data_IF_836109058989
#
_entry.id   IF_836109058989
#
_cell.length_a   1.000
_cell.length_b   1.000
_cell.length_c   1.000
_cell.angle_alpha   90.00
_cell.angle_beta   90.00
_cell.angle_gamma   90.00
#
_symmetry.space_group_name_H-M   'P 1'
#
loop_
_entity.id
_entity.type
_entity.pdbx_description
1 polymer ?
#
# COMPACT_ATOMS: atom_id res chain seq x y z
N UNK A 1 33.94 107.18 -5.21
CA UNK A 1 33.16 108.45 -4.73
C UNK A 1 31.71 108.63 -4.78
N UNK A 2 30.93 108.47 -3.96
CA UNK A 2 30.26 109.67 -3.13
C UNK A 2 28.90 110.05 -3.73
N UNK A 3 28.42 109.79 -3.29
CA UNK A 3 27.42 110.11 -2.03
C UNK A 3 26.43 111.55 -2.51
N UNK A 4 24.94 111.20 -2.21
CA UNK A 4 23.82 112.17 -1.69
C UNK A 4 23.64 113.23 -2.55
N UNK A 5 22.57 114.22 -2.42
CA UNK A 5 21.38 113.84 -2.04
C UNK A 5 20.22 114.95 -2.71
N UNK A 6 19.04 113.96 -2.62
CA UNK A 6 18.00 115.27 -2.37
C UNK A 6 17.88 116.55 -3.33
N UNK A 7 16.26 117.24 -3.82
CA UNK A 7 15.18 117.08 -2.95
C UNK A 7 14.31 117.78 -3.82
N UNK A 8 12.79 117.19 -4.02
CA UNK A 8 11.90 118.52 -4.36
C UNK A 8 11.17 118.96 -5.45
N UNK A 9 10.03 119.20 -5.69
CA UNK A 9 8.72 119.42 -5.47
C UNK A 9 7.55 119.19 -6.11
N UNK A 10 6.55 119.11 -5.84
CA UNK A 10 4.90 118.88 -6.05
C UNK A 10 4.82 119.63 -7.90
N UNK A 11 3.62 119.42 -8.30
CA UNK A 11 2.44 119.26 -8.12
C UNK A 11 1.07 118.57 -9.07
N UNK A 12 0.70 117.99 -8.27
CA UNK A 12 -1.09 117.43 -8.27
C UNK A 12 -1.94 117.51 -10.01
N UNK A 13 -2.43 116.56 -10.68
CA UNK A 13 -3.99 116.36 -10.71
C UNK A 13 -4.50 115.03 -11.23
N UNK A 14 -5.90 115.25 -10.52
CA UNK A 14 -7.14 114.78 -9.61
C UNK A 14 -7.19 113.07 -10.21
N UNK A 15 -7.82 112.75 -8.88
CA UNK A 15 -8.64 111.22 -8.78
C UNK A 15 -9.81 111.54 -9.80
N UNK A 16 -10.32 109.63 -9.57
CA UNK A 16 -11.60 108.75 -8.41
C UNK A 16 -10.88 107.71 -8.41
N UNK A 17 -11.90 107.36 -6.97
CA UNK A 17 -11.92 106.23 -6.46
C UNK A 17 -12.78 105.18 -7.10
N UNK A 18 -12.84 103.68 -7.34
CA UNK A 18 -13.88 102.65 -7.74
C UNK A 18 -13.20 101.18 -6.78
N UNK A 19 -14.46 100.66 -6.12
CA UNK A 19 -14.55 99.38 -5.36
C UNK A 19 -13.78 97.86 -5.93
N UNK A 20 -13.70 97.08 -5.17
CA UNK A 20 -13.40 95.54 -5.15
C UNK A 20 -14.48 94.72 -5.87
N UNK A 21 -14.05 93.76 -7.50
CA UNK A 21 -14.92 93.00 -7.93
C UNK A 21 -14.43 91.80 -7.85
N UNK A 22 -15.12 90.58 -7.28
CA UNK A 22 -14.83 89.00 -7.40
C UNK A 22 -15.36 88.96 -8.80
N UNK A 23 -14.18 87.88 -8.93
CA UNK A 23 -14.48 86.90 -10.41
C UNK A 23 -15.57 85.95 -9.98
N UNK A 24 -16.43 85.73 -10.90
CA UNK A 24 -17.56 84.74 -11.03
C UNK A 24 -17.30 83.05 -12.33
N UNK A 25 -16.97 81.96 -11.40
CA UNK A 25 -16.37 81.07 -12.78
C UNK A 25 -17.71 80.77 -13.20
N UNK A 26 -17.95 80.48 -14.44
CA UNK A 26 -18.93 79.71 -15.09
C UNK A 26 -19.39 78.63 -15.24
N UNK A 27 -21.14 78.71 -15.01
CA UNK A 27 -22.27 77.79 -14.97
C UNK A 27 -22.02 76.41 -15.96
N UNK A 28 -21.24 76.22 -16.42
CA UNK A 28 -21.17 75.38 -17.60
C UNK A 28 -20.24 73.97 -16.80
N UNK A 29 -19.25 74.59 -15.88
CA UNK A 29 -18.21 73.63 -15.66
C UNK A 29 -18.43 72.74 -14.23
N UNK A 30 -19.94 73.27 -13.54
CA UNK A 30 -20.94 72.59 -11.92
C UNK A 30 -21.24 71.56 -12.12
N UNK A 31 -21.75 71.61 -13.87
CA UNK A 31 -23.24 70.72 -14.52
C UNK A 31 -22.37 69.72 -14.69
N UNK A 32 -20.68 69.42 -15.51
CA UNK A 32 -19.91 68.62 -15.97
C UNK A 32 -19.14 67.85 -14.57
N UNK A 33 -19.06 68.90 -13.77
CA UNK A 33 -18.60 68.14 -12.62
C UNK A 33 -19.39 67.62 -11.91
N UNK A 34 -20.64 67.69 -11.74
CA UNK A 34 -21.67 66.60 -11.03
C UNK A 34 -21.33 65.54 -11.74
N UNK A 35 -22.51 65.73 -13.15
CA UNK A 35 -21.63 64.31 -13.77
C UNK A 35 -20.94 63.62 -13.74
N UNK A 36 -19.41 64.28 -14.03
CA UNK A 36 -18.33 62.98 -13.45
C UNK A 36 -17.92 62.78 -12.06
N UNK A 37 -18.92 63.25 -11.30
CA UNK A 37 -18.62 62.39 -9.58
C UNK A 37 -19.56 61.75 -9.49
N UNK A 38 -20.87 61.81 -9.90
CA UNK A 38 -22.26 60.55 -10.36
C UNK A 38 -21.48 59.49 -10.98
N UNK A 39 -20.88 59.62 -11.91
CA UNK A 39 -20.30 58.44 -13.00
C UNK A 39 -19.38 57.72 -11.75
N UNK A 40 -18.81 58.71 -11.14
CA UNK A 40 -17.16 58.12 -10.43
C UNK A 40 -17.68 57.55 -9.09
N UNK A 41 -18.75 57.89 -8.32
CA UNK A 41 -19.83 57.19 -7.40
C UNK A 41 -20.53 55.85 -7.85
N UNK A 42 -20.88 55.87 -9.38
CA UNK A 42 -21.43 54.64 -9.55
C UNK A 42 -20.86 53.10 -9.77
N UNK A 43 -19.17 54.05 -10.84
CA UNK A 43 -18.31 53.16 -10.75
C UNK A 43 -17.85 53.03 -9.38
N UNK A 44 -17.42 53.11 -8.25
CA UNK A 44 -17.14 53.26 -6.99
C UNK A 44 -18.44 52.33 -6.15
N UNK A 45 -19.14 52.46 -6.38
CA UNK A 45 -20.13 51.26 -6.05
C UNK A 45 -20.45 50.09 -6.86
N UNK A 46 -20.41 50.01 -7.98
CA UNK A 46 -19.69 48.88 -8.72
C UNK A 46 -18.72 48.16 -8.43
N UNK A 47 -17.51 48.78 -8.18
CA UNK A 47 -16.66 47.98 -7.59
C UNK A 47 -17.09 47.53 -5.91
N UNK A 48 -17.58 48.26 -5.43
CA UNK A 48 -18.19 47.65 -3.82
C UNK A 48 -19.00 47.02 -4.05
N UNK A 49 -20.11 46.55 -4.85
CA UNK A 49 -21.10 45.66 -5.07
C UNK A 49 -19.90 44.11 -5.56
N UNK A 50 -19.22 44.55 -6.42
CA UNK A 50 -18.71 43.68 -6.76
C UNK A 50 -17.39 42.92 -6.08
N UNK A 51 -16.58 43.99 -5.29
CA UNK A 51 -16.12 43.10 -4.27
C UNK A 51 -16.77 42.51 -3.16
N UNK A 52 -17.78 42.83 -2.56
CA UNK A 52 -18.82 42.04 -1.70
C UNK A 52 -19.43 40.88 -1.96
N UNK A 53 -19.92 41.07 -3.41
CA UNK A 53 -20.51 39.61 -4.28
C UNK A 53 -19.27 38.86 -4.65
N UNK A 54 -18.28 39.28 -5.01
CA UNK A 54 -17.34 37.96 -5.45
C UNK A 54 -15.72 38.32 -5.03
N UNK A 55 -15.39 38.93 -4.67
CA UNK A 55 -14.12 38.81 -4.40
C UNK A 55 -13.64 38.87 -2.87
N UNK A 56 -14.60 38.83 -1.91
CA UNK A 56 -14.35 38.55 -0.34
C UNK A 56 -14.26 36.99 -0.27
N UNK A 57 -14.98 36.10 -1.45
CA UNK A 57 -15.45 34.88 -1.31
C UNK A 57 -14.34 33.86 -1.79
N UNK A 58 -13.23 34.19 -2.21
CA UNK A 58 -12.05 33.55 -2.98
C UNK A 58 -11.15 33.76 -2.35
N UNK A 59 -10.36 33.10 -2.57
CA UNK A 59 -8.92 32.65 -1.72
C UNK A 59 -8.58 31.98 -2.17
N UNK A 60 -7.19 32.69 -3.24
CA UNK A 60 -6.30 32.31 -4.53
C UNK A 60 -5.10 31.86 -3.82
N UNK A 61 -4.19 30.88 -4.21
CA UNK A 61 -2.59 30.85 -4.12
C UNK A 61 -2.19 29.70 -5.47
N UNK A 62 -0.94 30.59 -5.66
CA UNK A 62 -0.14 30.14 -6.80
C UNK A 62 0.93 29.05 -6.23
N UNK A 63 0.72 28.93 -4.83
CA UNK A 63 1.84 28.02 -4.10
C UNK A 63 1.16 27.09 -3.94
N UNK A 64 1.03 26.07 -5.39
CA UNK A 64 0.28 24.63 -5.24
C UNK A 64 0.58 23.51 -6.10
N UNK A 65 1.11 22.60 -5.63
CA UNK A 65 1.61 21.44 -6.67
C UNK A 65 1.05 20.16 -6.20
N UNK A 66 0.94 19.35 -7.67
CA UNK A 66 0.27 17.96 -7.83
C UNK A 66 1.09 17.08 -6.65
N UNK A 67 0.86 16.10 -5.95
CA UNK A 67 1.34 15.14 -5.20
C UNK A 67 0.66 13.72 -5.43
N UNK A 68 1.08 12.56 -5.24
CA UNK A 68 0.47 11.31 -5.19
C UNK A 68 0.80 10.58 -4.82
N UNK A 69 0.51 9.05 -4.21
CA UNK A 69 1.47 8.12 -2.87
C UNK A 69 2.30 7.51 -4.31
N UNK A 70 3.53 7.76 -3.86
CA UNK A 70 4.80 7.09 -4.26
C UNK A 70 5.24 5.27 -3.90
N UNK A 71 4.77 4.96 -4.45
CA UNK A 71 4.85 3.15 -4.26
C UNK A 71 6.05 3.18 -4.31
N UNK A 72 6.85 2.64 -3.62
CA UNK A 72 8.36 1.92 -3.78
C UNK A 72 8.31 0.44 -4.10
N UNK A 73 9.11 0.44 -4.82
CA UNK A 73 8.68 -1.65 -5.29
C UNK A 73 10.39 -1.42 -4.81
N UNK A 74 10.42 -2.93 -3.71
CA UNK A 74 11.01 -3.55 -3.00
C UNK A 74 11.45 -4.80 -2.96
N UNK A 75 12.27 -5.71 -3.38
CA UNK A 75 12.46 -7.43 -3.93
C UNK A 75 11.83 -7.87 -1.94
N UNK A 76 11.95 -8.81 -2.19
CA UNK A 76 11.37 -9.73 -1.03
C UNK A 76 12.55 -10.46 -0.33
N UNK A 77 13.36 -11.38 -1.88
CA UNK A 77 14.00 -12.26 -1.57
C UNK A 77 15.68 -10.76 -1.99
N UNK A 78 16.92 -11.79 -1.58
CA UNK A 78 18.06 -11.69 -2.38
C UNK A 78 17.99 -12.04 -3.43
N UNK A 79 18.50 -11.37 -4.48
CA UNK A 79 19.16 -12.42 -5.79
C UNK A 79 19.44 -10.94 -6.69
N UNK A 80 20.26 -11.75 -8.06
CA UNK A 80 20.47 -11.14 -8.74
C UNK A 80 19.64 -10.37 -10.25
N UNK A 81 19.57 -9.11 -10.89
CA UNK A 81 18.43 -9.37 -11.61
C UNK A 81 19.28 -9.54 -12.59
N UNK A 82 18.38 -10.42 -13.70
CA UNK A 82 18.26 -11.46 -14.55
C UNK A 82 17.93 -10.04 -16.04
N UNK A 83 16.65 -9.37 -15.78
CA UNK A 83 16.15 -8.65 -16.71
C UNK A 83 15.89 -7.69 -15.67
N UNK A 84 15.18 -6.47 -16.47
CA UNK A 84 14.34 -5.34 -16.32
C UNK A 84 13.34 -5.29 -18.00
N UNK A 85 12.12 -5.14 -17.55
CA UNK A 85 11.30 -5.27 -18.29
C UNK A 85 10.69 -3.82 -18.86
N UNK A 86 10.77 -2.96 -17.66
CA UNK A 86 9.95 -1.48 -17.80
C UNK A 86 11.05 -0.43 -17.62
N UNK A 87 10.99 0.76 -18.35
CA UNK A 87 11.98 1.87 -18.13
C UNK A 87 10.68 2.96 -17.39
N UNK A 88 11.83 4.02 -17.24
CA UNK A 88 11.95 5.75 -16.79
C UNK A 88 10.58 6.02 -17.66
N UNK A 89 9.55 6.53 -17.08
CA UNK A 89 8.10 6.97 -17.43
C UNK A 89 7.38 6.44 -18.58
N UNK A 90 7.48 4.94 -18.27
CA UNK A 90 7.17 3.34 -18.98
C UNK A 90 5.54 3.33 -17.82
N UNK A 91 4.17 3.30 -18.59
CA UNK A 91 3.13 2.99 -17.89
C UNK A 91 3.11 1.14 -17.61
N UNK A 92 2.94 0.70 -16.65
CA UNK A 92 2.58 0.03 -15.26
C UNK A 92 0.71 -0.28 -15.32
N UNK A 93 0.65 -1.80 -15.09
CA UNK A 93 -0.84 -2.49 -14.75
C UNK A 93 -0.25 -2.78 -13.94
N UNK A 94 -1.15 -3.47 -13.23
CA UNK A 94 -1.28 -3.94 -11.88
C UNK A 94 -0.81 -5.15 -11.74
N UNK A 95 -0.08 -6.21 -11.09
CA UNK A 95 0.55 -7.25 -12.02
C UNK A 95 1.26 -7.79 -12.77
N UNK A 96 1.70 -6.50 -13.38
CA UNK A 96 2.64 -6.68 -14.78
C UNK A 96 3.78 -7.44 -13.88
N UNK A 97 4.59 -8.01 -14.70
CA UNK A 97 6.36 -8.55 -14.22
C UNK A 97 7.23 -7.37 -14.24
N UNK A 98 8.18 -6.44 -13.34
CA UNK A 98 8.63 -4.91 -13.63
C UNK A 98 10.14 -5.95 -13.89
N UNK A 99 10.51 -6.30 -12.99
CA UNK A 99 11.91 -6.78 -12.94
C UNK A 99 11.96 -8.84 -12.40
N UNK A 100 13.23 -9.20 -13.46
CA UNK A 100 13.08 -10.47 -13.33
C UNK A 100 14.43 -11.02 -12.02
N UNK A 101 14.32 -11.55 -11.27
CA UNK A 101 15.94 -12.00 -10.32
C UNK A 101 15.79 -13.27 -11.13
N UNK A 102 17.20 -13.64 -10.83
CA UNK A 102 17.60 -14.91 -11.45
C UNK A 102 16.83 -16.36 -10.73
N UNK A 103 16.50 -17.13 -10.81
CA UNK A 103 15.81 -18.05 -10.69
C UNK A 103 16.34 -19.15 -10.38
N UNK A 104 17.29 -19.54 -10.82
CA UNK A 104 17.73 -20.29 -10.86
C UNK A 104 18.04 -21.59 -9.68
N UNK A 105 18.52 -20.88 -8.42
CA UNK A 105 18.60 -21.63 -7.31
C UNK A 105 17.44 -21.86 -6.21
N UNK A 106 16.45 -20.88 -7.03
CA UNK A 106 14.79 -21.00 -6.81
C UNK A 106 13.91 -22.12 -7.48
N UNK A 107 14.36 -22.67 -8.97
CA UNK A 107 13.80 -23.45 -9.81
C UNK A 107 14.51 -24.62 -9.28
N UNK A 108 15.52 -24.98 -8.24
CA UNK A 108 16.48 -26.12 -8.15
C UNK A 108 15.84 -26.68 -6.83
N UNK A 109 15.83 -25.17 -5.44
CA UNK A 109 14.90 -25.69 -4.64
C UNK A 109 13.26 -26.37 -4.46
N UNK A 110 12.78 -25.65 -5.19
CA UNK A 110 11.39 -26.00 -6.20
C UNK A 110 11.36 -27.67 -6.26
N UNK A 111 12.07 -27.71 -7.39
CA UNK A 111 12.50 -29.34 -7.64
C UNK A 111 12.95 -30.19 -6.30
N UNK A 112 13.59 -30.30 -5.62
CA UNK A 112 14.23 -30.48 -4.54
C UNK A 112 12.70 -30.75 -3.49
N UNK A 113 12.70 -29.64 -3.69
CA UNK A 113 10.90 -30.21 -2.31
C UNK A 113 9.38 -30.57 -3.07
N UNK A 114 9.13 -30.56 -3.94
CA UNK A 114 8.29 -31.49 -5.01
C UNK A 114 9.35 -32.81 -5.05
N UNK A 115 10.28 -33.10 -5.14
CA UNK A 115 10.80 -35.10 -4.83
C UNK A 115 10.60 -34.84 -2.93
N UNK A 116 11.18 -34.60 -2.33
CA UNK A 116 10.58 -34.52 -1.08
C UNK A 116 9.38 -35.09 -0.63
N UNK A 117 8.11 -34.57 -1.45
CA UNK A 117 6.89 -35.09 -0.95
C UNK A 117 6.91 -36.15 -1.80
N UNK A 118 7.21 -36.51 -2.47
CA UNK A 118 7.03 -37.85 -3.35
C UNK A 118 7.69 -38.98 -2.35
N UNK A 119 8.76 -38.53 -1.95
CA UNK A 119 9.61 -39.50 -1.16
C UNK A 119 8.91 -39.63 0.34
N UNK A 120 8.13 -38.76 0.82
CA UNK A 120 6.94 -38.56 2.22
C UNK A 120 6.33 -39.42 1.98
N UNK A 121 5.41 -39.25 0.44
CA UNK A 121 4.36 -40.45 0.04
C UNK A 121 4.70 -41.56 0.07
N UNK A 122 5.85 -42.25 -0.83
CA UNK A 122 6.71 -43.31 -0.62
C UNK A 122 6.39 -43.78 0.38
N UNK A 123 7.65 -42.94 1.58
CA UNK A 123 8.12 -43.84 3.03
C UNK A 123 6.81 -44.36 3.57
N UNK A 124 5.72 -43.37 3.52
CA UNK A 124 4.63 -43.49 4.47
C UNK A 124 4.11 -44.86 4.05
N UNK A 125 3.68 -45.19 2.33
CA UNK A 125 3.38 -46.49 1.92
C UNK A 125 4.21 -47.56 2.31
N UNK A 126 5.60 -47.26 2.17
CA UNK A 126 6.49 -48.03 2.64
C UNK A 126 6.13 -48.48 4.43
N UNK A 127 5.62 -47.95 4.94
CA UNK A 127 5.55 -47.93 6.67
C UNK A 127 3.84 -48.48 6.61
N UNK A 128 3.27 -47.87 6.01
CA UNK A 128 1.44 -48.62 5.63
C UNK A 128 2.15 -50.44 5.50
N UNK A 129 2.75 -50.76 4.40
CA UNK A 129 2.91 -51.84 3.66
C UNK A 129 3.37 -52.70 5.10
N UNK A 130 4.25 -52.08 5.92
CA UNK A 130 5.03 -52.93 7.22
C UNK A 130 4.18 -52.96 8.32
N UNK A 131 3.30 -52.14 8.34
CA UNK A 131 2.21 -52.68 9.59
C UNK A 131 0.96 -53.28 9.02
N UNK A 132 1.06 -53.57 7.81
CA UNK A 132 0.14 -54.94 7.33
C UNK A 132 0.95 -56.22 7.28
N UNK A 133 2.18 -56.06 6.65
CA UNK A 133 3.02 -56.97 6.87
C UNK A 133 2.64 -57.65 8.93
N UNK A 134 2.92 -56.54 9.42
CA UNK A 134 3.15 -56.53 11.05
C UNK A 134 1.92 -57.59 11.42
N UNK A 135 0.59 -57.30 11.15
CA UNK A 135 -0.56 -57.42 11.26
C UNK A 135 -1.17 -58.82 10.80
N UNK A 136 -0.28 -59.06 8.98
CA UNK A 136 -0.65 -60.34 8.93
C UNK A 136 -0.28 -62.06 10.00
N UNK A 137 1.15 -61.65 10.55
CA UNK A 137 2.14 -62.16 11.40
C UNK A 137 1.45 -62.06 12.16
N UNK A 138 0.85 -61.30 13.10
CA UNK A 138 -0.01 -61.67 14.29
C UNK A 138 -1.42 -62.50 13.70
N UNK A 139 -1.81 -62.33 12.92
CA UNK A 139 -3.07 -63.26 12.53
C UNK A 139 -3.11 -64.31 12.11
N UNK A 140 -0.94 -64.86 11.92
CA UNK A 140 -1.20 -66.06 11.22
C UNK A 140 -0.46 -66.44 12.67
N UNK A 141 0.34 -66.14 13.59
CA UNK A 141 0.13 -66.60 14.73
C UNK A 141 -0.67 -67.17 15.96
N UNK A 142 -1.81 -66.30 15.54
CA UNK A 142 -3.11 -66.49 16.54
C UNK A 142 -3.59 -67.42 16.23
N UNK A 143 -3.70 -67.66 14.77
CA UNK A 143 -4.09 -68.71 14.56
C UNK A 143 -3.48 -69.82 14.84
N UNK A 144 -2.49 -70.10 14.67
CA UNK A 144 -1.15 -71.24 15.22
C UNK A 144 -1.61 -71.54 16.75
N UNK A 145 -1.56 -70.55 17.80
CA UNK A 145 -1.98 -70.57 18.81
C UNK A 145 -3.66 -71.17 19.26
N UNK A 146 -4.52 -70.72 18.39
CA UNK A 146 -5.44 -71.31 18.45
C UNK A 146 -5.76 -72.71 18.08
N UNK A 147 -4.96 -73.47 17.04
CA UNK A 147 -4.78 -74.48 16.95
C UNK A 147 -4.14 -75.27 17.92
N UNK A 148 -3.39 -74.83 18.48
CA UNK A 148 -2.58 -75.99 19.47
C UNK A 148 -3.37 -75.62 20.93
N UNK A 149 -4.34 -74.59 20.93
CA UNK A 149 -4.67 -74.42 22.48
C UNK A 149 -6.11 -75.79 22.24
N UNK A 150 -6.67 -75.81 21.24
CA UNK A 150 -7.83 -76.93 20.64
C UNK A 150 -7.20 -78.16 20.74
N UNK A 151 -6.01 -78.45 20.50
CA UNK A 151 -4.85 -79.73 20.29
C UNK A 151 -4.86 -79.74 22.06
N UNK A 152 -4.44 -78.75 22.77
CA UNK A 152 -4.19 -79.28 24.38
C UNK A 152 -5.37 -79.68 24.63
N UNK A 153 -6.64 -78.77 24.33
CA UNK A 153 -7.67 -79.67 24.94
C UNK A 153 -8.58 -80.54 25.13
N UNK A 154 -8.36 -80.91 23.32
CA UNK A 154 -8.37 -82.59 23.06
C UNK A 154 -7.55 -83.45 23.45
N UNK A 155 -6.11 -83.38 23.93
CA UNK A 155 -5.64 -84.29 25.00
C UNK A 155 -6.47 -84.00 26.79
N UNK A 156 -6.22 -82.56 26.69
CA UNK A 156 -6.68 -83.27 28.33
C UNK A 156 -7.85 -83.76 28.37
N UNK A 157 -8.71 -83.86 27.71
CA UNK A 157 -9.59 -84.80 27.76
C UNK A 157 -9.94 -86.20 27.58
N UNK A 158 -8.49 -86.30 26.81
CA UNK A 158 -8.46 -87.99 27.09
C UNK A 158 -7.67 -88.28 28.63
N UNK A 159 -7.09 -87.25 28.67
CA UNK A 159 -6.23 -87.38 30.56
C UNK A 159 -7.10 -88.36 31.02
N UNK A 160 -6.77 -89.25 31.84
CA UNK A 160 -6.83 -90.44 32.88
C UNK A 160 -7.69 -91.55 31.91
N UNK A 161 -7.71 -91.44 30.28
CA UNK A 161 -7.86 -93.12 30.29
C UNK A 161 -6.62 -93.23 30.04
N UNK A 162 -5.72 -94.63 29.82
CA UNK A 162 -4.68 -95.06 29.46
C UNK A 162 -4.16 -94.49 28.10
N UNK A 163 -4.78 -93.96 27.73
CA UNK A 163 -4.99 -93.38 25.89
C UNK A 163 -3.52 -92.34 25.79
N UNK A 164 -3.27 -91.74 26.62
CA UNK A 164 -2.06 -90.49 26.46
C UNK A 164 -0.95 -90.90 27.97
N UNK A 165 0.12 -90.44 27.73
CA UNK A 165 1.01 -90.19 28.48
C UNK A 165 1.28 -88.86 29.02
N UNK A 166 1.89 -88.71 30.06
CA UNK A 166 1.59 -87.39 31.17
C UNK A 166 3.09 -86.62 30.37
N UNK A 167 4.14 -87.09 29.71
CA UNK A 167 4.72 -86.39 28.96
C UNK A 167 4.25 -86.33 27.89
N UNK A 168 3.41 -86.86 26.94
CA UNK A 168 2.67 -86.09 26.04
C UNK A 168 1.80 -84.61 26.14
N UNK A 169 1.17 -84.53 27.55
CA UNK A 169 0.41 -83.61 28.12
C UNK A 169 1.54 -82.38 28.07
N UNK A 170 2.51 -82.50 28.40
CA UNK A 170 3.58 -81.69 29.21
C UNK A 170 4.05 -81.13 27.82
N UNK A 171 4.27 -81.62 26.68
CA UNK A 171 5.26 -81.07 25.87
C UNK A 171 3.40 -80.35 24.98
N UNK A 172 2.34 -80.63 25.53
CA UNK A 172 1.23 -79.87 24.16
C UNK A 172 1.24 -78.36 25.24
N UNK A 173 1.18 -78.45 26.61
CA UNK A 173 1.08 -77.22 27.33
C UNK A 173 2.80 -76.64 26.81
N UNK A 174 3.63 -76.78 27.20
CA UNK A 174 4.86 -76.06 26.53
C UNK A 174 4.69 -76.00 25.28
N UNK A 175 4.05 -76.44 23.87
CA UNK A 175 3.67 -75.54 22.74
C UNK A 175 3.21 -74.75 22.51
N UNK A 176 2.20 -74.44 23.87
CA UNK A 176 1.14 -73.72 23.85
C UNK A 176 1.94 -72.52 24.34
N UNK A 177 2.72 -72.36 25.42
CA UNK A 177 3.10 -71.32 26.36
C UNK A 177 4.38 -70.78 24.96
N UNK A 178 5.08 -71.72 24.44
CA UNK A 178 6.12 -71.30 23.35
C UNK A 178 5.15 -70.15 22.58
N UNK A 179 4.06 -70.67 21.62
CA UNK A 179 2.80 -70.12 20.56
C UNK A 179 2.68 -68.66 21.40
N UNK A 180 2.62 -68.59 22.57
CA UNK A 180 1.84 -67.51 23.15
C UNK A 180 3.10 -66.25 23.35
N UNK A 181 4.42 -66.59 23.78
CA UNK A 181 5.58 -65.73 23.76
C UNK A 181 5.81 -65.77 22.48
N UNK A 182 5.70 -66.38 21.00
CA UNK A 182 5.65 -65.71 19.83
C UNK A 182 4.84 -65.10 19.84
N UNK A 183 3.08 -64.83 20.06
CA UNK A 183 2.36 -64.18 19.46
C UNK A 183 2.85 -62.83 19.99
N UNK A 184 2.97 -62.83 21.67
CA UNK A 184 3.42 -61.44 22.47
C UNK A 184 4.60 -60.54 21.13
N UNK A 185 5.22 -61.39 21.01
CA UNK A 185 7.03 -60.86 20.31
C UNK A 185 5.79 -59.94 19.24
N UNK A 186 5.37 -60.84 18.13
CA UNK A 186 4.75 -60.26 17.31
C UNK A 186 3.45 -58.82 16.99
N UNK A 187 3.01 -59.04 18.17
CA UNK A 187 2.44 -58.19 18.54
C UNK A 187 2.84 -56.75 19.08
N UNK A 188 4.00 -56.84 19.66
CA UNK A 188 5.13 -55.46 20.20
C UNK A 188 5.69 -55.57 18.98
N UNK A 189 5.90 -56.26 17.72
CA UNK A 189 6.49 -55.61 16.88
C UNK A 189 5.17 -54.78 15.92
N UNK A 190 3.95 -55.21 15.83
CA UNK A 190 2.60 -54.21 14.96
C UNK A 190 2.53 -52.96 15.78
N UNK A 191 2.59 -53.36 17.57
CA UNK A 191 2.42 -51.67 17.90
C UNK A 191 3.46 -51.03 17.86
N UNK A 192 5.04 -51.25 17.75
CA UNK A 192 5.70 -50.68 17.10
C UNK A 192 5.58 -49.99 16.04
N UNK A 193 5.07 -50.95 14.98
CA UNK A 193 4.85 -50.60 13.47
C UNK A 193 3.65 -49.26 13.25
N UNK A 194 2.50 -50.08 14.62
CA UNK A 194 1.79 -48.58 14.35
C UNK A 194 1.93 -47.40 14.93
N UNK A 195 2.36 -47.07 15.50
CA UNK A 195 2.78 -46.37 16.12
C UNK A 195 3.87 -44.93 15.17
N UNK A 196 4.73 -45.66 14.98
CA UNK A 196 5.08 -44.54 13.72
C UNK A 196 4.77 -44.12 12.59
N UNK A 197 2.88 -44.84 12.02
CA UNK A 197 2.17 -43.92 11.50
C UNK A 197 1.00 -43.60 12.33
N UNK A 198 1.15 -42.75 13.64
CA UNK A 198 0.03 -42.54 14.39
C UNK A 198 -1.20 -43.56 14.34
N UNK A 199 -2.66 -43.50 15.35
CA UNK A 199 -3.66 -43.95 15.19
C UNK A 199 -4.52 -43.47 13.74
N UNK A 200 -4.41 -44.20 13.51
CA UNK A 200 -5.08 -44.11 11.83
C UNK A 200 -5.61 -42.37 11.57
N UNK A 201 -4.01 -41.96 11.21
CA UNK A 201 -4.32 -40.97 10.72
C UNK A 201 -3.81 -40.44 9.27
N UNK A 202 -5.20 -39.96 8.58
CA UNK A 202 -4.76 -39.79 6.91
C UNK A 202 -3.59 -39.36 6.14
N UNK A 203 -2.91 -40.10 5.32
CA UNK A 203 -1.59 -39.60 4.71
C UNK A 203 -1.42 -38.01 4.67
N UNK A 204 -2.20 -36.94 4.53
CA UNK A 204 -2.28 -35.44 4.61
C UNK A 204 -1.90 -35.06 5.64
N UNK A 205 -2.38 -35.88 7.05
CA UNK A 205 -2.09 -35.26 8.25
C UNK A 205 -0.60 -35.61 8.84
N UNK A 206 -0.07 -36.56 7.85
CA UNK A 206 1.09 -37.32 8.75
C UNK A 206 2.12 -36.49 8.80
N UNK A 207 2.61 -35.91 10.04
CA UNK A 207 3.88 -35.18 9.89
C UNK A 207 4.93 -34.74 9.02
N UNK A 208 5.37 -35.99 8.83
CA UNK A 208 6.24 -36.18 7.21
C UNK A 208 6.13 -35.32 6.07
N UNK A 209 4.64 -35.85 5.77
CA UNK A 209 4.27 -35.09 4.71
C UNK A 209 3.46 -33.86 4.76
N UNK A 210 3.29 -33.27 5.82
CA UNK A 210 2.65 -31.87 6.21
C UNK A 210 4.09 -31.06 6.41
N UNK A 211 5.11 -31.64 6.54
CA UNK A 211 6.74 -30.42 6.20
C UNK A 211 6.95 -30.79 4.77
N UNK A 212 7.07 -31.61 4.31
CA UNK A 212 7.32 -31.72 2.73
C UNK A 212 6.67 -30.81 1.62
N UNK A 213 4.77 -31.04 2.43
CA UNK A 213 4.10 -29.96 1.71
C UNK A 213 4.51 -28.41 1.79
N UNK A 214 4.81 -27.89 3.13
CA UNK A 214 5.51 -26.53 3.79
C UNK A 214 6.63 -26.24 2.63
N UNK A 215 7.40 -27.49 2.78
CA UNK A 215 8.86 -27.03 2.61
C UNK A 215 8.44 -26.75 0.68
N UNK A 216 7.47 -27.73 -0.05
CA UNK A 216 7.02 -27.31 -1.29
C UNK A 216 6.20 -26.04 -1.47
N UNK A 217 5.09 -25.58 -0.59
CA UNK A 217 4.84 -24.31 -0.88
C UNK A 217 5.59 -22.67 -0.19
N UNK A 218 6.99 -23.11 0.85
CA UNK A 218 7.56 -22.08 0.85
C UNK A 218 8.60 -22.16 -0.21
N UNK A 219 9.30 -23.15 -1.18
CA UNK A 219 10.07 -22.86 -2.42
C UNK A 219 9.26 -22.54 -3.14
N UNK A 220 8.00 -22.60 -3.55
CA UNK A 220 7.15 -21.86 -4.91
C UNK A 220 6.92 -20.37 -4.35
N UNK A 221 6.59 -20.27 -3.11
CA UNK A 221 6.40 -18.56 -2.97
C UNK A 221 7.68 -18.11 -2.89
N UNK A 222 8.89 -18.17 -2.73
CA UNK A 222 10.05 -17.98 -3.03
C UNK A 222 10.43 -17.60 -4.42
N UNK A 223 10.19 -18.77 -5.19
CA UNK A 223 10.52 -18.94 -6.59
C UNK A 223 9.22 -17.73 -7.35
N UNK A 224 8.16 -18.00 -6.71
CA UNK A 224 7.36 -16.48 -6.85
C UNK A 224 8.21 -15.20 -6.98
N UNK A 225 8.48 -15.18 -6.07
CA UNK A 225 9.13 -13.92 -5.44
C UNK A 225 10.12 -13.30 -6.01
N UNK A 226 10.88 -14.53 -7.12
CA UNK A 226 11.75 -14.22 -8.27
C UNK A 226 11.05 -12.87 -9.12
N UNK A 227 10.04 -13.09 -9.21
CA UNK A 227 9.33 -12.21 -10.59
C UNK A 227 8.95 -10.98 -9.57
N UNK A 228 9.05 -9.94 -9.73
CA UNK A 228 8.90 -8.53 -9.10
C UNK A 228 7.95 -7.80 -9.50
N UNK A 229 6.76 -7.89 -9.18
CA UNK A 229 5.57 -7.46 -10.16
C UNK A 229 4.53 -6.12 -9.51
N UNK A 230 4.50 -5.25 -10.31
CA UNK A 230 3.65 -4.16 -9.76
C UNK A 230 2.45 -4.13 -8.67
N UNK A 231 2.59 -3.37 -8.01
CA UNK A 231 1.47 -3.69 -6.60
C UNK A 231 0.14 -2.80 -7.03
N UNK A 232 0.40 -1.99 -8.16
CA UNK A 232 -0.88 -0.93 -8.43
C UNK A 232 -0.16 -0.47 -10.08
N UNK A 233 -1.94 -0.05 -10.79
CA UNK A 233 -1.74 0.66 -12.24
C UNK A 233 -0.72 1.84 -11.54
N UNK A 234 -0.04 2.72 -12.96
CA UNK A 234 0.84 3.64 -12.86
C UNK A 234 1.92 3.80 -13.88
N UNK A 235 2.97 4.91 -13.79
CA UNK A 235 3.69 4.94 -14.19
C UNK A 235 5.20 5.10 -13.27
N UNK A 236 6.11 4.65 -14.07
CA UNK A 236 7.43 4.40 -13.42
C UNK A 236 8.29 5.76 -13.67
N UNK A 237 8.19 6.30 -12.16
CA UNK A 237 9.02 7.83 -12.23
C UNK A 237 10.45 7.58 -12.31
N UNK A 238 10.79 6.49 -11.36
CA UNK A 238 12.33 6.49 -11.60
C UNK A 238 12.49 5.13 -11.16
N UNK A 239 13.86 4.66 -12.12
CA UNK A 239 14.47 3.00 -11.73
C UNK A 239 16.04 3.19 -11.21
N UNK A 240 15.36 2.63 -9.97
CA UNK A 240 17.55 2.81 -9.64
C UNK A 240 18.38 1.35 -9.25
N UNK A 241 18.16 0.21 -10.26
CA UNK A 241 18.31 -0.92 -11.01
C UNK A 241 18.51 -0.82 -12.22
N UNK A 242 19.82 -2.22 -12.08
CA UNK A 242 20.65 -2.24 -13.50
C UNK A 242 20.31 -4.00 -13.31
N UNK A 243 20.48 -4.10 -15.05
CA UNK A 243 20.67 -5.86 -15.58
C UNK A 243 21.82 -5.99 -15.02
N UNK A 244 22.44 -7.25 -14.06
CA UNK A 244 23.65 -8.06 -13.39
C UNK A 244 23.61 -7.23 -12.07
N UNK A 245 23.10 -6.63 -11.81
CA UNK A 245 23.34 -5.93 -10.53
C UNK A 245 22.57 -7.00 -9.19
N UNK A 246 23.27 -7.16 -8.06
CA UNK A 246 22.84 -7.54 -7.02
C UNK A 246 22.09 -7.01 -5.87
N UNK A 247 20.99 -7.50 -5.25
CA UNK A 247 20.03 -6.47 -4.72
C UNK A 247 19.67 -7.73 -3.71
N UNK A 248 19.36 -6.58 -2.28
CA UNK A 248 19.16 -7.43 -1.52
C UNK A 248 18.06 -6.93 -0.82
N UNK A 249 17.47 -7.74 -0.10
CA UNK A 249 16.05 -7.48 0.64
C UNK A 249 15.64 -6.46 0.94
N UNK A 250 14.49 -5.68 0.49
CA UNK A 250 14.44 -4.04 0.75
C UNK A 250 14.88 -2.74 -0.06
N UNK A 251 15.29 -3.46 -0.59
CA UNK A 251 16.58 -2.41 -1.46
C UNK A 251 15.15 -1.28 -2.48
N UNK A 252 15.90 -0.33 -3.03
CA UNK A 252 14.63 1.17 -3.43
C UNK A 252 15.13 0.23 -5.00
N UNK A 253 14.30 -0.26 -5.65
CA UNK A 253 14.36 -0.58 -7.32
C UNK A 253 13.95 0.07 -7.64
N UNK A 254 12.58 0.28 -7.97
CA UNK A 254 11.93 1.55 -8.50
C UNK A 254 10.64 2.20 -7.84
N UNK A 255 10.35 3.05 -8.26
CA UNK A 255 9.40 3.62 -7.83
C UNK A 255 8.03 3.68 -8.88
N UNK A 256 6.57 3.66 -8.50
CA UNK A 256 5.67 3.70 -9.43
C UNK A 256 4.54 4.76 -9.04
N UNK A 257 4.14 5.73 -9.92
CA UNK A 257 3.09 6.65 -9.46
C UNK A 257 1.70 6.40 -10.20
N UNK A 258 0.46 6.24 -8.89
CA UNK A 258 -0.23 6.29 -9.95
C UNK A 258 -1.00 7.22 -10.37
N UNK A 259 -1.23 7.80 -11.35
CA UNK A 259 -1.85 8.75 -12.19
C UNK A 259 -2.99 8.93 -11.94
N UNK A 260 -4.08 7.74 -11.58
CA UNK A 260 -5.24 7.89 -11.81
C UNK A 260 -5.68 8.45 -9.90
N UNK A 261 -4.83 8.76 -9.13
CA UNK A 261 -5.36 9.01 -7.62
C UNK A 261 -4.18 10.39 -7.16
N UNK A 262 -4.14 10.98 -8.05
CA UNK A 262 -3.30 12.58 -7.02
C UNK A 262 -4.17 13.35 -6.77
N UNK A 263 -3.49 14.48 -5.88
CA UNK A 263 -4.03 15.41 -5.26
C UNK A 263 -3.32 16.85 -5.52
N UNK A 264 -4.06 17.86 -5.20
CA UNK A 264 -2.97 19.11 -5.41
C UNK A 264 -3.13 19.37 -3.59
N UNK A 265 -1.82 19.47 -3.30
CA UNK A 265 -1.38 20.13 -1.85
C UNK A 265 -1.08 22.06 -2.34
N UNK A 266 -1.99 22.66 -2.04
CA UNK A 266 -2.08 24.06 -2.09
C UNK A 266 -1.73 25.32 -0.41
N UNK A 267 -0.72 25.39 -0.98
CA UNK A 267 -0.47 26.18 0.78
C UNK A 267 -0.81 27.62 0.70
N UNK A 268 -1.80 27.66 1.83
CA UNK A 268 -2.26 28.89 1.86
C UNK A 268 -1.74 29.52 3.14
N UNK A 269 -2.00 30.81 2.98
CA UNK A 269 -1.00 31.77 4.06
C UNK A 269 -1.82 31.51 5.27
N UNK A 270 -1.69 31.49 6.35
CA UNK A 270 -2.31 31.47 8.17
C UNK A 270 -3.64 32.17 7.70
N UNK A 271 -4.04 33.47 7.72
CA UNK A 271 -4.92 34.51 7.30
C UNK A 271 -6.20 33.74 6.85
N UNK A 272 -5.68 32.76 5.42
CA UNK A 272 -6.22 33.02 4.57
C UNK A 272 -7.40 31.59 4.97
N UNK A 273 -6.96 30.53 5.61
CA UNK A 273 -7.30 29.43 6.50
C UNK A 273 -8.85 29.89 6.95
N UNK A 274 -8.90 31.01 7.73
CA UNK A 274 -9.68 31.29 8.46
C UNK A 274 -11.27 30.85 8.01
N UNK A 275 -11.44 30.87 6.48
CA UNK A 275 -13.02 30.94 5.93
C UNK A 275 -12.64 29.56 4.89
N UNK A 276 -12.11 28.67 4.80
CA UNK A 276 -11.57 27.60 4.26
C UNK A 276 -11.75 26.56 5.05
N UNK A 277 -12.87 25.75 4.57
CA UNK A 277 -13.90 24.44 4.69
C UNK A 277 -14.02 23.28 4.17
N UNK A 278 -13.80 22.02 4.69
CA UNK A 278 -14.33 20.76 3.89
C UNK A 278 -15.18 20.79 3.04
N UNK A 279 -14.92 20.26 2.10
CA UNK A 279 -16.05 20.11 0.99
C UNK A 279 -16.45 21.14 -0.04
N UNK A 280 -15.26 22.10 0.05
CA UNK A 280 -15.73 23.89 -0.42
C UNK A 280 -15.15 23.04 -1.98
N UNK A 281 -16.06 24.21 -3.00
CA UNK A 281 -15.67 23.39 -4.38
C UNK A 281 -14.39 24.46 -4.43
N UNK A 282 -13.00 23.99 -5.54
CA UNK A 282 -11.80 24.36 -5.65
C UNK A 282 -11.94 24.22 -8.10
N UNK A 283 -11.65 25.44 -8.53
CA UNK A 283 -11.48 24.94 -9.14
C UNK A 283 -9.32 25.86 -9.29
N UNK A 284 -9.04 24.94 -10.54
CA UNK A 284 -7.44 24.38 -10.33
C UNK A 284 -6.83 24.90 -11.96
N UNK A 285 -6.39 25.18 -12.27
CA UNK A 285 -5.66 25.73 -13.24
C UNK A 285 -3.90 25.09 -13.58
N UNK A 286 -3.99 24.17 -14.00
CA UNK A 286 -2.14 23.21 -14.48
C UNK A 286 -1.45 24.47 -15.61
N UNK A 287 -0.12 24.56 -14.89
CA UNK A 287 0.44 25.87 -15.69
C UNK A 287 0.95 25.08 -17.06
N UNK A 288 1.01 23.63 -17.21
CA UNK A 288 1.56 23.48 -18.02
C UNK A 288 0.13 22.82 -19.43
N UNK A 289 -0.92 23.48 -18.89
CA UNK A 289 -1.90 23.43 -19.91
C UNK A 289 -2.43 24.61 -20.23
N UNK A 290 -2.35 25.80 -19.78
CA UNK A 290 -2.57 27.04 -19.27
C UNK A 290 -3.69 27.32 -18.98
N UNK A 291 -4.59 28.56 -19.05
CA UNK A 291 -5.86 28.65 -19.53
C UNK A 291 -6.72 27.76 -20.00
N UNK A 292 -6.03 26.77 -20.69
CA UNK A 292 -7.16 26.20 -21.23
C UNK A 292 -8.10 24.53 -20.93
N UNK A 293 -7.03 24.14 -19.74
CA UNK A 293 -7.95 23.53 -18.67
C UNK A 293 -8.13 24.20 -17.52
N UNK A 294 -9.22 24.05 -16.79
CA UNK A 294 -9.64 24.02 -15.55
C UNK A 294 -10.42 22.71 -14.88
N UNK A 295 -9.70 22.33 -13.80
CA UNK A 295 -9.76 21.41 -12.97
C UNK A 295 -10.73 21.67 -12.15
N UNK A 296 -11.41 21.02 -11.45
CA UNK A 296 -12.62 21.29 -10.65
C UNK A 296 -12.28 19.73 -9.41
N UNK A 297 -12.05 20.80 -7.86
CA UNK A 297 -11.86 19.64 -7.16
C UNK A 297 -12.75 19.99 -5.86
N UNK A 298 -12.52 19.76 -4.56
CA UNK A 298 -13.08 19.76 -3.22
C UNK A 298 -12.23 19.50 -2.44
N UNK A 299 -12.29 20.54 -1.49
CA UNK A 299 -10.96 20.78 -0.50
C UNK A 299 -11.51 19.37 0.81
N UNK A 300 -9.99 18.74 0.59
CA UNK A 300 -10.33 17.20 1.54
C UNK A 300 -10.07 17.22 3.12
N UNK A 301 -9.36 18.34 3.16
CA UNK A 301 -7.94 18.43 4.28
C UNK A 301 -7.13 19.42 4.74
N UNK A 302 -7.30 19.56 6.06
CA UNK A 302 -5.91 20.18 5.98
C UNK A 302 -4.40 19.37 6.46
N UNK A 303 -3.22 19.95 6.22
CA UNK A 303 -2.25 19.19 6.48
C UNK A 303 -1.90 19.33 7.96
N UNK A 304 -1.15 18.27 8.70
CA UNK A 304 -0.85 18.66 10.45
C UNK A 304 -0.11 19.91 10.86
N UNK A 305 0.62 20.29 10.05
CA UNK A 305 1.85 21.29 10.44
C UNK A 305 1.98 22.28 8.78
N UNK A 306 2.80 23.09 8.99
CA UNK A 306 3.76 23.96 8.03
C UNK A 306 5.02 23.35 7.11
N UNK A 307 5.27 23.60 5.60
CA UNK A 307 5.77 22.97 5.05
C UNK A 307 7.27 23.22 5.82
N UNK A 308 7.46 24.42 6.54
CA UNK A 308 9.01 24.75 7.30
C UNK A 308 8.88 23.59 8.70
N UNK A 309 8.13 23.34 9.41
CA UNK A 309 8.14 22.54 10.26
C UNK A 309 8.12 21.11 10.20
N UNK A 310 7.93 20.60 8.69
CA UNK A 310 8.42 19.18 8.55
C UNK A 310 9.46 19.36 7.68
N UNK A 311 10.35 20.39 7.16
CA UNK A 311 11.73 20.29 6.36
C UNK A 311 12.61 19.76 7.28
N UNK A 312 13.67 19.40 6.38
CA UNK A 312 14.73 18.58 7.34
C UNK A 312 15.72 19.91 7.52
N UNK A 313 15.96 20.88 7.27
CA UNK A 313 16.72 22.16 7.33
C UNK A 313 15.03 23.08 7.62
N UNK A 314 15.27 23.00 8.89
CA UNK A 314 14.28 24.24 9.25
C UNK A 314 14.97 25.60 9.29
N UNK A 315 14.42 26.85 9.33
CA UNK A 315 14.92 28.11 9.06
C UNK A 315 14.98 28.67 10.22
N UNK A 316 16.48 28.98 10.72
CA UNK A 316 16.60 29.19 12.60
C UNK A 316 17.21 30.84 11.75
N UNK A 317 16.43 31.47 13.10
CA UNK A 317 16.87 32.80 13.06
C UNK A 317 18.49 33.18 13.89
N UNK A 318 19.15 33.16 12.80
CA UNK A 318 20.84 33.13 13.58
C UNK A 318 20.92 34.59 13.91
N UNK A 319 20.13 35.53 14.00
CA UNK A 319 20.84 37.02 14.18
C UNK A 319 20.24 37.68 14.85
N UNK A 320 19.55 37.46 16.11
CA UNK A 320 18.51 37.97 17.61
C UNK A 320 17.21 39.03 16.77
N UNK A 321 17.58 39.21 15.68
CA UNK A 321 16.41 40.11 15.40
C UNK A 321 15.17 39.21 14.84
N UNK A 322 14.20 39.24 15.56
CA UNK A 322 12.91 38.63 15.14
C UNK A 322 11.84 39.71 14.45
N UNK A 323 11.55 38.81 13.06
CA UNK A 323 10.78 39.31 12.02
C UNK A 323 9.48 37.74 12.06
N UNK A 324 8.20 38.40 12.06
CA UNK A 324 7.41 37.52 11.59
C UNK A 324 6.87 37.40 10.49
N UNK A 325 7.23 35.52 10.02
CA UNK A 325 6.86 35.48 9.07
C UNK A 325 5.56 34.60 9.07
N UNK A 326 4.68 35.41 7.89
CA UNK A 326 3.60 34.30 7.85
C UNK A 326 4.19 32.96 7.30
N UNK A 327 3.41 31.96 7.67
CA UNK A 327 3.86 30.69 7.26
C UNK A 327 2.84 29.93 7.00
N UNK A 328 3.15 29.32 5.39
CA UNK A 328 1.80 28.35 4.67
C UNK A 328 1.52 27.24 4.97
N UNK A 329 0.23 26.94 4.88
CA UNK A 329 0.01 25.56 5.38
C UNK A 329 -0.54 24.47 4.63
N UNK A 330 -0.49 23.84 3.91
CA UNK A 330 -0.78 23.02 2.79
C UNK A 330 -2.48 22.40 3.12
N UNK A 331 -3.25 22.64 2.41
CA UNK A 331 -4.74 22.42 2.22
C UNK A 331 -4.68 21.34 0.86
N UNK A 332 -5.16 20.38 1.08
CA UNK A 332 -5.07 18.68 0.72
C UNK A 332 -6.22 18.81 -0.49
N UNK A 333 -6.72 18.88 -1.49
CA UNK A 333 -7.71 19.33 -2.54
C UNK A 333 -7.94 17.56 -3.34
N UNK A 334 -8.99 17.01 -3.26
CA UNK A 334 -9.30 16.04 -4.22
C UNK A 334 -9.69 16.62 -5.78
N UNK A 335 -9.37 16.19 -6.82
CA UNK A 335 -9.60 16.62 -8.18
C UNK A 335 -10.80 15.23 -8.19
N UNK A 336 -11.19 15.72 -9.48
CA UNK A 336 -12.45 14.61 -10.30
C UNK A 336 -11.46 13.79 -11.09
N UNK A 337 -11.90 12.46 -10.66
CA UNK A 337 -11.32 11.65 -11.82
C UNK A 337 -11.74 11.24 -12.95
N UNK A 338 -12.61 12.27 -13.66
CA UNK A 338 -12.68 11.65 -15.21
C UNK A 338 -12.13 13.17 -15.76
N UNK A 339 -11.55 14.44 -15.33
CA UNK A 339 -10.93 15.51 -15.66
C UNK A 339 -9.44 14.90 -15.51
N UNK A 340 -9.25 14.09 -14.40
CA UNK A 340 -7.48 13.69 -14.35
C UNK A 340 -7.43 12.75 -15.59
N UNK A 341 -8.20 11.66 -15.88
CA UNK A 341 -8.22 10.96 -16.80
C UNK A 341 -8.44 11.62 -18.24
N UNK A 342 -9.02 12.69 -18.61
CA UNK A 342 -8.78 13.42 -19.75
C UNK A 342 -7.54 14.02 -20.06
N UNK A 343 -7.11 14.66 -19.24
CA UNK A 343 -5.80 15.63 -18.83
C UNK A 343 -4.32 14.91 -17.87
N UNK A 344 -4.35 13.44 -17.84
CA UNK A 344 -3.36 13.52 -17.01
C UNK A 344 -2.20 14.50 -16.52
N UNK A 345 -2.19 14.98 -14.78
CA UNK A 345 -1.09 15.10 -14.31
C UNK A 345 -0.10 14.50 -13.59
N UNK A 346 1.35 14.86 -13.72
CA UNK A 346 2.49 14.32 -13.36
C UNK A 346 2.75 15.45 -11.64
N UNK A 347 3.37 14.57 -10.76
CA UNK A 347 3.52 14.87 -9.54
C UNK A 347 4.59 16.00 -9.90
N UNK A 348 4.73 17.03 -9.18
CA UNK A 348 5.20 18.32 -8.69
C UNK A 348 5.22 19.10 -10.18
N UNK A 349 3.93 18.83 -10.71
CA UNK A 349 3.56 20.21 -11.43
C UNK A 349 2.89 20.69 -11.04
N UNK A 350 3.51 22.80 -11.08
CA UNK A 350 2.90 23.66 -10.49
C UNK A 350 0.98 24.08 -10.98
N UNK A 351 0.53 24.91 -9.59
CA UNK A 351 -0.69 25.13 -10.41
C UNK A 351 -1.71 26.09 -9.67
N UNK A 352 -2.26 27.00 -10.18
CA UNK A 352 -3.02 28.22 -9.62
C UNK A 352 -4.42 27.07 -8.99
N UNK A 353 -4.72 27.45 -7.76
CA UNK A 353 -5.63 27.13 -6.57
C UNK A 353 -6.72 28.56 -6.49
N UNK A 354 -8.36 28.12 -6.89
CA UNK A 354 -9.39 29.17 -6.21
C UNK A 354 -9.94 28.70 -5.51
N UNK A 355 -10.24 28.70 -4.06
CA UNK A 355 -11.19 28.44 -3.47
C UNK A 355 -12.16 29.36 -3.16
N UNK A 356 -13.50 28.39 -3.85
CA UNK A 356 -14.86 29.39 -3.13
C UNK A 356 -15.29 28.92 -1.49
N UNK A 357 -15.34 30.50 -0.91
CA UNK A 357 -15.54 30.72 0.55
C UNK A 357 -16.64 31.01 1.05
N UNK A 358 -17.93 30.84 0.14
CA UNK A 358 -18.89 31.62 -0.05
C UNK A 358 -20.02 30.88 0.98
N UNK A 359 -19.60 29.43 1.01
CA UNK A 359 -20.27 28.13 1.86
C UNK A 359 -19.33 28.57 3.07
N UNK A 360 -19.75 28.35 3.96
CA UNK A 360 -19.20 28.53 5.93
C UNK A 360 -19.31 27.19 6.40
N UNK A 361 -21.16 26.49 6.36
CA UNK A 361 -21.51 26.08 6.88
C UNK A 361 -20.76 24.62 6.93
N UNK A 362 -19.64 24.34 6.10
CA UNK A 362 -18.95 22.69 6.03
C UNK A 362 -18.09 22.55 7.79
N UNK A 363 -17.71 21.28 7.73
CA UNK A 363 -17.04 21.00 9.13
C UNK A 363 -15.79 21.79 8.60
N UNK A 364 -15.32 22.06 10.04
CA UNK A 364 -13.95 22.37 10.18
C UNK A 364 -12.94 21.64 9.48
N UNK A 365 -11.53 22.06 9.16
CA UNK A 365 -10.62 21.48 8.62
C UNK A 365 -9.75 21.03 9.59
N UNK A 366 -9.95 20.47 10.66
CA UNK A 366 -9.33 20.21 11.41
C UNK A 366 -10.29 18.79 12.00
N UNK A 367 -11.46 18.44 11.40
CA UNK A 367 -11.93 17.38 11.18
C UNK A 367 -11.73 15.98 10.40
N UNK A 368 -11.44 14.90 10.94
CA UNK A 368 -10.35 14.14 10.29
C UNK A 368 -11.52 13.03 9.48
N UNK A 369 -11.74 13.45 8.10
CA UNK A 369 -11.89 12.25 7.21
C UNK A 369 -11.20 10.94 6.45
N UNK A 370 -11.54 9.92 6.73
CA UNK A 370 -10.84 8.62 6.77
C UNK A 370 -11.12 8.85 4.83
N UNK A 371 -9.68 9.18 4.50
CA UNK A 371 -9.90 8.48 2.75
C UNK A 371 -10.04 7.60 2.49
N UNK A 372 -10.85 6.95 2.27
CA UNK A 372 -10.73 5.38 1.80
C UNK A 372 -9.47 4.62 0.68
N UNK A 373 -8.65 4.16 1.58
CA UNK A 373 -7.30 4.11 1.13
C UNK A 373 -7.56 2.60 0.20
N UNK A 374 -7.65 2.50 -1.45
CA UNK A 374 -7.29 1.31 -2.34
C UNK A 374 -6.34 0.73 -2.62
N UNK A 375 -5.54 0.10 -1.01
CA UNK A 375 -4.63 0.31 -1.56
C UNK A 375 -3.92 -1.33 -1.06
N UNK A 376 -5.16 -2.20 -1.43
CA UNK A 376 -4.88 -3.53 -0.63
C UNK A 376 -4.02 -4.62 -1.73
N UNK A 377 -2.52 -4.77 -0.94
CA UNK A 377 -2.07 -6.22 -1.11
C UNK A 377 -2.62 -6.98 -2.32
N UNK A 378 -2.52 -7.41 -3.40
CA UNK A 378 -3.54 -8.79 -3.93
C UNK A 378 -2.90 -9.82 -2.83
N UNK A 379 -3.74 -10.53 -1.81
CA UNK A 379 -3.27 -11.51 -1.31
C UNK A 379 -2.55 -12.85 -2.32
N UNK A 380 -1.30 -13.60 -1.48
CA UNK A 380 -0.72 -14.47 -2.61
C UNK A 380 -1.88 -15.61 -3.14
N UNK A 381 -2.17 -16.11 -4.53
CA UNK A 381 -2.90 -17.23 -5.18
C UNK A 381 -2.23 -18.68 -4.85
N UNK A 382 -2.91 -19.23 -3.60
CA UNK A 382 -2.18 -20.45 -3.40
C UNK A 382 -2.91 -21.34 -4.23
N UNK A 383 -3.48 -21.00 -5.07
CA UNK A 383 -4.27 -22.25 -5.60
C UNK A 383 -3.46 -22.97 -6.75
N UNK A 384 -2.33 -22.49 -7.74
CA UNK A 384 -1.72 -23.15 -8.44
C UNK A 384 -1.16 -24.44 -7.84
N UNK A 385 -0.56 -23.90 -6.68
CA UNK A 385 0.69 -24.99 -6.07
C UNK A 385 -0.24 -26.14 -4.88
N UNK A 386 -1.80 -25.52 -4.44
CA UNK A 386 -2.74 -26.69 -3.82
C UNK A 386 -2.83 -27.63 -5.29
N UNK A 387 -3.14 -27.06 -6.29
CA UNK A 387 -3.41 -27.59 -7.56
C UNK A 387 -2.50 -29.09 -7.98
N UNK A 388 -1.57 -28.43 -7.82
CA UNK A 388 -0.40 -29.24 -8.18
C UNK A 388 -0.23 -30.49 -6.77
N UNK A 389 -0.17 -29.71 -5.43
CA UNK A 389 -0.01 -30.89 -4.31
C UNK A 389 -0.91 -32.08 -4.52
N UNK A 390 -2.30 -31.82 -4.94
CA UNK A 390 -3.73 -32.68 -5.38
C UNK A 390 -2.89 -33.78 -6.54
N UNK A 391 -2.65 -33.34 -7.53
CA UNK A 391 -1.88 -34.23 -8.46
C UNK A 391 -0.80 -35.06 -8.26
N UNK A 392 -0.09 -34.85 -7.18
CA UNK A 392 1.13 -35.70 -6.70
C UNK A 392 0.42 -36.22 -5.69
N UNK A 393 -0.31 -36.37 -4.95
CA UNK A 393 -1.48 -36.91 -3.77
C UNK A 393 -2.21 -37.90 -4.63
N UNK A 394 -2.68 -37.74 -5.97
CA UNK A 394 -3.36 -38.48 -6.82
C UNK A 394 -2.10 -39.32 -7.61
N UNK A 395 -1.12 -39.14 -7.90
CA UNK A 395 0.13 -39.97 -8.80
C UNK A 395 0.39 -41.04 -7.65
N UNK A 396 0.85 -39.93 -6.65
CA UNK A 396 1.78 -41.25 -6.06
C UNK A 396 1.27 -41.88 -4.48
N UNK A 397 -0.12 -41.61 -3.98
CA UNK A 397 -1.04 -41.88 -2.78
C UNK A 397 -1.61 -43.76 -3.49
N UNK A 398 -2.07 -43.60 -4.58
CA UNK A 398 -2.58 -44.93 -4.78
C UNK A 398 -1.95 -46.02 -4.10
#
# INVERSE_FOLDING_TARGET
MSEQKQTNEAVTTAQPAVQPQSERVPAGRKRKLVVLTAVFLLIALGFLLMYLLVWQHKESTDDAYVNSHLVQITPQITGTVQKVNVDDTQTVKAGQVLIELDNSDMQLAFERAHDELINAIRQNQQQTAQSRQASAQVAAQQAQLKRLQADLQRRQSLAGTDAISAEELSHARDAVLEAQAKLKAVQGQESAAKAVLGHNVPLRQQPAVMTAVSHLKSAWLDLQRTQIKAPVNGQVAKRNVQVGQKVATGAALMAVVPLNNVWVDANFKESQLAKIRIGQPVEIRADVYGSKVTYHGKVAGLSAGTGAAFSLLPAQNATGNWIKVVQRVPVRIALDPKELAAHPLRVGLSMDVEVNTRNQNGQDLTSVHAIPTNGNMAAIDWTPINNMIEQIFAQYAR
#
